data_IF_370463779244
#
_entry.id   IF_370463779244
#
_cell.length_a   1.000
_cell.length_b   1.000
_cell.length_c   1.000
_cell.angle_alpha   90.00
_cell.angle_beta   90.00
_cell.angle_gamma   90.00
#
_symmetry.space_group_name_H-M   'P 1'
#
loop_
_entity.id
_entity.type
_entity.pdbx_description
1 polymer ?
#
# COMPACT_ATOMS: atom_id res chain seq x y z
N UNK A 1 9.42 -9.00 -10.63
CA UNK A 1 7.55 -8.80 -10.89
C UNK A 1 7.71 -8.29 -9.32
N UNK A 2 6.80 -7.08 -8.36
CA UNK A 2 6.58 -6.90 -7.21
C UNK A 2 4.82 -7.49 -7.25
N UNK A 3 4.45 -8.29 -6.00
CA UNK A 3 3.33 -8.25 -6.25
C UNK A 3 2.46 -7.92 -4.66
N UNK A 4 1.86 -6.51 -4.84
CA UNK A 4 1.37 -5.79 -3.26
C UNK A 4 0.16 -7.04 -2.77
N UNK A 5 -0.15 -6.83 -1.80
CA UNK A 5 -1.80 -7.56 -1.13
C UNK A 5 -2.06 -8.52 -2.14
N UNK A 6 -1.82 -8.38 -3.15
CA UNK A 6 -2.60 -9.51 -4.13
C UNK A 6 -2.63 -10.82 -4.26
N UNK A 7 -3.22 -11.84 -4.80
CA UNK A 7 -2.83 -13.45 -4.89
C UNK A 7 -2.86 -13.25 -6.46
N UNK A 8 -1.62 -13.43 -7.21
CA UNK A 8 -1.41 -12.94 -8.44
C UNK A 8 -2.24 -13.93 -9.42
N UNK A 9 -2.40 -15.51 -8.43
CA UNK A 9 -2.86 -16.69 -9.18
C UNK A 9 -4.30 -16.62 -9.45
N UNK A 10 -4.79 -16.25 -7.98
CA UNK A 10 -6.13 -15.73 -7.88
C UNK A 10 -6.56 -14.62 -8.88
N UNK A 11 -5.88 -13.69 -9.29
CA UNK A 11 -5.52 -12.85 -10.43
C UNK A 11 -5.77 -13.59 -11.78
N UNK A 12 -5.37 -14.39 -12.31
CA UNK A 12 -5.24 -15.32 -13.39
C UNK A 12 -3.85 -15.37 -14.02
N UNK A 13 -2.57 -15.11 -13.22
CA UNK A 13 -1.58 -15.34 -13.58
C UNK A 13 -1.07 -16.86 -13.24
N UNK A 14 -0.69 -17.55 -14.51
CA UNK A 14 -0.63 -19.31 -13.46
C UNK A 14 0.68 -19.40 -12.82
N UNK A 15 1.02 -20.26 -12.36
CA UNK A 15 1.67 -20.67 -11.48
C UNK A 15 2.88 -21.27 -12.19
N UNK A 16 3.06 -21.39 -13.45
CA UNK A 16 3.80 -21.81 -14.41
C UNK A 16 4.38 -20.50 -15.35
N UNK A 17 3.70 -19.30 -15.34
CA UNK A 17 4.32 -17.72 -15.65
C UNK A 17 4.90 -17.35 -14.06
N UNK A 18 4.88 -17.91 -13.11
CA UNK A 18 5.26 -17.10 -11.87
C UNK A 18 6.51 -17.65 -11.45
N UNK A 19 6.93 -19.50 -12.27
CA UNK A 19 7.40 -20.06 -11.83
C UNK A 19 9.04 -19.62 -12.82
N UNK A 20 8.87 -18.93 -13.94
CA UNK A 20 9.50 -18.13 -14.86
C UNK A 20 10.01 -16.79 -14.38
N UNK A 21 9.79 -15.93 -14.07
CA UNK A 21 10.38 -14.69 -13.48
C UNK A 21 11.13 -15.27 -12.66
N UNK A 22 12.12 -14.61 -13.27
CA UNK A 22 13.48 -14.60 -12.51
C UNK A 22 13.98 -14.17 -10.89
N UNK A 23 12.80 -12.47 -10.62
CA UNK A 23 12.69 -12.16 -9.31
C UNK A 23 10.89 -11.97 -9.21
N UNK A 24 10.44 -12.49 -8.39
CA UNK A 24 9.34 -12.32 -7.76
C UNK A 24 9.54 -11.86 -6.11
N UNK A 25 9.34 -10.35 -6.21
CA UNK A 25 9.26 -10.04 -4.54
C UNK A 25 7.17 -9.78 -4.04
N UNK A 26 6.74 -10.48 -3.14
CA UNK A 26 5.75 -10.53 -2.47
C UNK A 26 5.80 -9.83 -1.44
N UNK A 27 5.16 -8.81 -1.11
CA UNK A 27 4.77 -7.88 0.09
C UNK A 27 2.84 -8.55 0.78
N UNK A 28 2.98 -8.30 1.99
CA UNK A 28 1.84 -8.71 2.10
C UNK A 28 1.39 -9.08 3.45
N UNK A 29 0.24 -9.74 3.80
CA UNK A 29 -0.26 -9.32 5.29
C UNK A 29 -0.50 -10.82 6.13
N UNK A 30 -0.25 -11.62 5.06
CA UNK A 30 -0.57 -13.22 5.01
C UNK A 30 -0.05 -13.86 3.52
N UNK A 31 0.64 -15.27 3.81
CA UNK A 31 0.19 -16.23 3.03
C UNK A 31 -0.52 -16.42 2.21
N UNK A 32 -0.44 -16.49 1.01
CA UNK A 32 -1.39 -16.88 -0.24
C UNK A 32 -0.88 -17.60 -1.43
N UNK A 33 -1.57 -17.89 -2.83
CA UNK A 33 -1.03 -19.01 -3.56
C UNK A 33 -0.18 -18.50 -4.50
N UNK A 34 0.32 -17.29 -4.58
CA UNK A 34 1.39 -16.65 -4.90
C UNK A 34 2.94 -16.72 -3.90
N UNK A 35 2.68 -16.81 -2.97
CA UNK A 35 4.02 -16.71 -1.85
C UNK A 35 4.97 -17.59 -1.81
N UNK A 36 4.43 -19.05 -2.18
CA UNK A 36 5.16 -20.21 -2.63
C UNK A 36 5.86 -20.11 -3.12
N UNK A 37 6.34 -18.90 -4.50
CA UNK A 37 6.95 -18.43 -5.86
C UNK A 37 7.63 -17.36 -5.66
N UNK A 38 7.60 -16.86 -4.38
CA UNK A 38 8.35 -15.52 -4.33
C UNK A 38 9.89 -15.84 -4.07
N UNK A 39 10.52 -14.89 -4.27
CA UNK A 39 12.10 -14.91 -4.51
C UNK A 39 12.22 -14.69 -2.87
N UNK A 40 11.55 -13.63 -2.66
CA UNK A 40 11.72 -12.38 -1.27
C UNK A 40 10.32 -11.83 -0.75
N UNK A 41 10.22 -12.50 0.49
CA UNK A 41 8.90 -11.90 1.23
C UNK A 41 8.81 -11.06 1.75
N UNK A 42 8.05 -10.09 1.43
CA UNK A 42 8.29 -8.46 2.88
C UNK A 42 6.97 -8.82 3.64
N UNK A 43 6.81 -8.20 4.77
CA UNK A 43 5.73 -8.59 5.71
C UNK A 43 5.25 -7.13 5.92
N UNK A 44 3.76 -6.92 5.17
CA UNK A 44 3.02 -5.55 5.43
C UNK A 44 1.93 -5.58 6.19
N UNK A 45 1.82 -4.10 6.35
CA UNK A 45 1.30 -3.93 7.97
C UNK A 45 -0.67 -3.73 7.25
N UNK A 46 -1.27 -4.79 7.87
CA UNK A 46 -2.99 -5.01 8.10
C UNK A 46 -3.52 -3.42 8.53
N UNK A 47 -5.18 -3.15 7.90
CA UNK A 47 -5.52 -2.39 7.93
C UNK A 47 -5.65 -1.78 9.64
N UNK A 48 -5.71 -2.45 10.54
CA UNK A 48 -5.97 -1.68 11.87
C UNK A 48 -4.44 -1.08 12.23
N UNK A 49 -3.26 -1.67 11.61
CA UNK A 49 -2.04 -1.70 12.04
C UNK A 49 -1.41 -0.45 11.26
N UNK A 50 -1.77 0.36 10.67
CA UNK A 50 -1.56 1.18 9.81
C UNK A 50 -2.30 2.41 9.62
N UNK A 51 -2.03 3.27 9.19
CA UNK A 51 -2.25 4.94 9.27
C UNK A 51 -2.54 5.38 7.82
N UNK A 52 -3.47 6.01 7.29
CA UNK A 52 -3.97 6.57 6.30
C UNK A 52 -5.24 7.21 5.78
N UNK A 53 -5.82 6.74 4.60
CA UNK A 53 -6.96 6.72 4.06
C UNK A 53 -7.33 6.07 3.15
N UNK A 54 -9.01 5.76 3.51
CA UNK A 54 -9.63 4.47 2.36
C UNK A 54 -11.02 5.26 2.09
N UNK A 55 -11.13 5.32 0.60
CA UNK A 55 -12.20 5.70 -0.04
C UNK A 55 -13.34 4.29 -0.39
N UNK A 56 -14.40 4.54 0.48
CA UNK A 56 -15.52 3.40 0.31
C UNK A 56 -16.14 3.47 -0.50
N UNK A 57 -17.13 2.26 -1.21
CA UNK A 57 -17.51 2.49 -2.34
C UNK A 57 -18.84 3.35 -2.87
N UNK A 58 -19.28 4.23 -1.63
CA UNK A 58 -20.36 5.30 -1.72
C UNK A 58 -19.27 6.89 -2.19
N UNK A 59 -17.75 6.71 -2.71
CA UNK A 59 -16.72 7.44 -2.51
C UNK A 59 -16.74 8.51 -1.38
N UNK A 60 -16.59 7.86 -0.15
CA UNK A 60 -16.45 9.21 1.14
C UNK A 60 -14.82 8.37 1.40
N UNK A 61 -14.03 9.44 1.58
CA UNK A 61 -12.92 9.21 1.80
C UNK A 61 -12.96 9.35 3.58
N UNK A 62 -12.31 8.01 4.35
CA UNK A 62 -11.85 7.98 5.59
C UNK A 62 -10.59 7.94 6.11
N UNK A 63 -10.19 8.42 7.43
CA UNK A 63 -9.00 8.70 8.15
C UNK A 63 -8.86 6.83 8.19
N UNK A 64 -7.65 6.36 8.26
CA UNK A 64 -7.17 5.40 8.92
C UNK A 64 -6.21 5.83 10.17
N UNK A 65 -6.92 5.54 11.29
CA UNK A 65 -6.07 5.66 12.64
C UNK A 65 -4.76 4.12 12.87
N UNK A 66 -3.92 4.55 13.50
CA UNK A 66 -2.88 2.84 13.84
C UNK A 66 -3.54 2.97 14.48
N UNK A 67 -4.41 1.60 15.69
CA UNK A 67 -5.38 0.94 16.33
C UNK A 67 -4.37 0.15 17.41
N UNK A 68 -3.34 -0.08 16.58
CA UNK A 68 -2.33 -1.75 17.39
C UNK A 68 -0.97 -1.57 16.59
N UNK A 69 -0.10 -1.95 17.32
CA UNK A 69 1.36 -1.77 16.26
C UNK A 69 1.43 -3.02 15.61
N UNK A 70 2.10 -3.09 14.62
CA UNK A 70 2.55 -3.93 13.29
C UNK A 70 3.26 -5.62 14.17
N UNK A 71 2.98 -6.26 13.31
CA UNK A 71 3.54 -7.24 13.86
C UNK A 71 5.28 -7.70 13.71
N UNK A 72 5.77 -8.01 14.79
CA UNK A 72 7.68 -7.99 14.20
C UNK A 72 8.31 -7.12 13.42
N UNK A 73 8.41 -7.26 12.26
CA UNK A 73 9.07 -6.14 11.37
C UNK A 73 7.92 -5.95 9.96
N UNK A 74 6.84 -6.04 9.81
CA UNK A 74 5.77 -5.60 9.34
C UNK A 74 5.83 -4.08 9.32
N UNK A 75 6.07 -3.40 8.36
CA UNK A 75 5.90 -1.97 7.63
C UNK A 75 4.89 -1.67 6.78
N UNK A 76 3.89 -0.67 6.65
CA UNK A 76 3.46 0.20 5.58
C UNK A 76 3.67 -0.14 4.28
N UNK A 77 2.34 -0.16 3.92
CA UNK A 77 3.08 -0.95 1.99
C UNK A 77 3.88 0.32 1.22
N UNK A 78 3.07 1.04 1.83
CA UNK A 78 3.87 2.66 1.22
C UNK A 78 5.58 2.90 1.58
N UNK A 79 5.85 2.26 2.80
CA UNK A 79 7.18 2.66 3.28
C UNK A 79 8.39 1.28 2.77
N UNK A 80 7.51 -0.07 2.62
CA UNK A 80 8.12 -0.90 1.90
C UNK A 80 8.40 -0.80 0.26
N UNK A 81 7.55 -0.05 -0.31
CA UNK A 81 7.89 0.80 -1.28
C UNK A 81 8.98 1.79 -1.89
N UNK A 82 8.87 2.84 -0.54
CA UNK A 82 9.65 3.85 -0.96
C UNK A 82 11.53 3.05 -0.18
N UNK A 83 11.39 2.38 0.63
CA UNK A 83 12.65 1.33 0.76
C UNK A 83 13.79 0.67 -0.33
N UNK A 84 12.33 0.24 -0.93
CA UNK A 84 12.88 -0.43 -2.26
C UNK A 84 13.32 0.34 -3.71
N UNK A 85 12.43 1.63 -3.59
CA UNK A 85 12.86 2.94 -4.67
C UNK A 85 14.40 3.43 -4.58
N UNK A 86 14.47 3.46 -2.74
CA UNK A 86 15.64 4.11 -2.66
C UNK A 86 17.24 3.15 -2.87
N UNK A 87 16.99 1.74 -2.23
CA UNK A 87 17.80 0.88 -2.28
C UNK A 87 18.03 0.65 -3.76
N UNK A 88 17.29 0.87 -4.91
CA UNK A 88 17.26 0.70 -6.57
C UNK A 88 17.82 1.97 -7.04
N UNK A 89 17.13 2.89 -6.90
CA UNK A 89 17.11 4.82 -7.52
C UNK A 89 17.81 5.12 -6.89
N UNK A 90 18.43 5.33 -5.37
CA UNK A 90 19.28 5.93 -4.91
C UNK A 90 18.61 7.03 -3.86
N UNK A 91 17.28 7.61 -4.57
CA UNK A 91 16.88 8.59 -3.95
C UNK A 91 15.39 8.51 -3.74
N UNK A 92 14.66 8.59 -2.84
CA UNK A 92 13.35 8.81 -2.20
C UNK A 92 13.02 10.05 -1.84
N UNK A 93 11.99 11.36 -2.23
CA UNK A 93 11.93 12.45 -1.69
C UNK A 93 10.62 12.54 -0.57
N UNK A 94 10.05 10.60 -0.18
CA UNK A 94 8.69 11.00 0.61
C UNK A 94 9.54 10.48 1.79
N UNK A 95 8.94 11.26 3.10
CA UNK A 95 9.08 10.56 3.90
C UNK A 95 7.97 10.13 5.42
N UNK A 96 6.94 10.67 5.07
CA UNK A 96 5.70 10.48 5.66
C UNK A 96 4.34 10.55 4.88
N UNK A 97 3.23 9.90 5.53
CA UNK A 97 1.95 9.70 5.12
C UNK A 97 1.60 11.02 4.50
N UNK A 98 1.69 12.17 5.26
CA UNK A 98 0.97 13.47 5.13
C UNK A 98 1.98 14.06 3.68
N UNK A 99 3.41 13.53 3.23
CA UNK A 99 3.72 14.73 2.30
C UNK A 99 3.18 13.41 0.99
N UNK A 100 2.86 12.02 0.92
CA UNK A 100 2.25 10.87 0.25
C UNK A 100 1.16 11.57 -0.24
N UNK A 101 0.10 11.97 0.55
CA UNK A 101 -1.33 12.78 0.45
C UNK A 101 -1.74 13.63 -0.13
N UNK A 102 -0.57 14.94 0.06
CA UNK A 102 -0.34 16.18 -0.39
C UNK A 102 0.54 16.22 -1.52
N UNK A 103 1.74 15.23 -2.14
CA UNK A 103 1.46 14.88 -3.38
C UNK A 103 -0.15 14.58 -4.42
N UNK A 104 -0.67 13.07 -3.70
CA UNK A 104 -2.08 12.69 -4.40
C UNK A 104 -3.20 13.93 -4.66
N UNK A 105 -3.15 14.60 -3.23
CA UNK A 105 -3.98 15.88 -3.55
C UNK A 105 -3.79 16.87 -4.49
N UNK A 106 -2.03 17.16 -4.77
CA UNK A 106 -2.06 17.89 -6.53
C UNK A 106 -2.33 17.33 -7.49
N UNK A 107 -2.21 15.68 -7.74
CA UNK A 107 -2.55 15.34 -8.80
C UNK A 107 -3.58 15.01 -9.46
N UNK A 108 -4.89 14.25 -8.12
CA UNK A 108 -6.18 13.75 -8.05
C UNK A 108 -6.99 14.74 -7.94
N UNK A 109 -8.14 15.55 -8.86
CA UNK A 109 -9.17 16.47 -8.85
C UNK A 109 -9.85 16.25 -7.46
N UNK A 110 -10.23 14.78 -7.25
CA UNK A 110 -10.96 14.49 -6.19
C UNK A 110 -10.67 14.82 -4.87
N UNK A 111 -9.59 14.67 -4.79
CA UNK A 111 -8.48 15.23 -3.41
C UNK A 111 -7.70 16.42 -3.00
N UNK A 112 -8.13 17.45 -4.10
CA UNK A 112 -7.78 18.75 -4.30
C UNK A 112 -8.22 19.47 -2.90
N UNK A 113 -7.22 20.11 -2.78
CA UNK A 113 -6.99 21.40 -0.65
C UNK A 113 -7.68 19.83 0.48
N UNK A 114 -7.67 18.88 0.19
CA UNK A 114 -7.66 17.88 1.34
C UNK A 114 -6.07 17.70 1.83
N UNK A 115 -6.25 17.52 3.32
CA UNK A 115 -5.16 16.81 4.00
C UNK A 115 -5.67 15.52 4.57
N UNK A 116 -4.49 14.49 5.33
CA UNK A 116 -5.25 13.90 6.10
C UNK A 116 -6.24 14.31 7.67
N UNK A 117 -5.57 15.50 7.66
CA UNK A 117 -6.55 16.20 9.13
C UNK A 117 -7.52 17.04 8.42
N UNK A 118 -8.01 17.20 7.17
CA UNK A 118 -8.98 17.61 6.93
C UNK A 118 -10.30 16.52 6.75
N UNK A 119 -9.54 15.41 5.95
CA UNK A 119 -10.82 14.45 6.56
C UNK A 119 -11.26 14.33 7.61
N UNK A 120 -10.83 14.57 8.90
CA UNK A 120 -11.37 14.28 10.00
C UNK A 120 -11.99 12.52 10.46
N UNK A 121 -12.91 13.24 11.53
CA UNK A 121 -13.20 11.22 11.96
C UNK A 121 -14.65 10.61 11.31
N UNK A 122 -14.98 11.90 10.86
CA UNK A 122 -16.10 11.65 10.34
C UNK A 122 -16.24 11.43 8.50
N UNK A 123 -14.45 11.96 7.96
CA UNK A 123 -14.66 11.37 6.40
C UNK A 123 -15.05 12.79 5.82
N UNK A 124 -14.84 12.69 3.87
CA UNK A 124 -15.00 13.60 3.70
C UNK A 124 -15.91 13.21 2.20
N UNK A 125 -17.51 13.32 1.57
CA UNK A 125 -17.72 12.89 0.85
C UNK A 125 -16.79 13.75 -0.69
N UNK A 126 -16.13 12.45 -1.39
CA UNK A 126 -15.64 13.21 -2.47
C UNK A 126 -16.75 13.45 -3.40
N UNK A 127 -16.23 14.74 -4.50
CA UNK A 127 -17.39 15.00 -5.80
C UNK A 127 -17.10 14.06 -6.74
N UNK A 128 -18.20 13.30 -7.16
CA UNK A 128 -18.23 12.20 -8.45
C UNK A 128 -18.33 13.01 -9.39
#
# INVERSE_FOLDING_TARGET
>A
MIVLGEDAVDCGISEGALKKLEALVFAGILANKTSPYASVVLPTSAWAEKRGTMINIKGRIQRLNQAIQPPAQARDDWEVLRDLMQAVGGSNGVYSIEEIFKVMASEVPALQGLTISRVGDLGVQLPV
#
